data_IF_976812576361
#
_entry.id   IF_976812576361
#
_cell.length_a   1.000
_cell.length_b   1.000
_cell.length_c   1.000
_cell.angle_alpha   90.00
_cell.angle_beta   90.00
_cell.angle_gamma   90.00
#
_symmetry.space_group_name_H-M   'P 1'
#
loop_
_entity.id
_entity.type
_entity.pdbx_description
1 polymer ?
#
# COMPACT_ATOMS: atom_id res chain seq x y z
N UNK A 1 46.30 -41.39 21.38
CA UNK A 1 44.92 -41.72 19.96
C UNK A 1 43.09 -41.10 20.28
N UNK A 2 43.57 -40.08 20.12
CA UNK A 2 42.63 -38.93 20.26
C UNK A 2 41.34 -39.08 19.06
N UNK A 3 40.44 -39.77 19.43
CA UNK A 3 39.48 -39.64 18.24
C UNK A 3 38.53 -38.49 18.29
N UNK A 4 39.02 -37.16 17.06
CA UNK A 4 38.52 -36.17 16.71
C UNK A 4 36.91 -36.89 16.05
N UNK A 5 35.58 -36.80 16.87
CA UNK A 5 34.48 -36.82 16.17
C UNK A 5 33.46 -35.41 15.80
N UNK A 6 34.02 -35.34 13.57
CA UNK A 6 33.47 -34.52 13.58
C UNK A 6 32.08 -34.58 13.44
N UNK A 7 31.23 -33.85 14.13
CA UNK A 7 29.76 -34.27 13.58
C UNK A 7 29.62 -33.51 12.66
N UNK A 8 28.57 -33.83 11.57
CA UNK A 8 28.12 -33.11 10.53
C UNK A 8 27.62 -31.39 11.02
N UNK A 9 28.15 -30.59 10.40
CA UNK A 9 27.50 -29.29 10.91
C UNK A 9 26.23 -29.30 10.21
N UNK A 10 25.17 -29.20 10.70
CA UNK A 10 24.21 -29.38 10.50
C UNK A 10 23.57 -27.74 9.78
N UNK A 11 23.98 -27.96 8.38
CA UNK A 11 23.67 -26.92 7.35
C UNK A 11 22.24 -25.99 8.02
N UNK A 12 22.28 -24.26 8.60
CA UNK A 12 21.56 -23.60 9.24
C UNK A 12 20.28 -23.33 8.02
N UNK A 13 20.92 -23.19 7.40
CA UNK A 13 19.96 -23.08 5.48
C UNK A 13 18.97 -24.16 4.97
N UNK A 14 19.30 -25.51 5.48
CA UNK A 14 18.58 -27.12 5.18
C UNK A 14 17.63 -27.03 6.17
N UNK A 15 17.59 -26.59 7.80
CA UNK A 15 16.31 -26.43 8.28
C UNK A 15 15.47 -25.51 8.58
N UNK A 16 16.20 -23.73 7.59
CA UNK A 16 15.74 -22.92 7.38
C UNK A 16 14.83 -23.24 5.87
N UNK A 17 15.29 -23.98 5.04
CA UNK A 17 14.04 -24.27 4.18
C UNK A 17 13.55 -25.13 4.51
N UNK A 18 13.35 -25.89 5.46
CA UNK A 18 12.31 -27.37 5.73
C UNK A 18 11.43 -26.44 6.52
N UNK A 19 11.87 -25.98 7.39
CA UNK A 19 10.63 -25.29 7.95
C UNK A 19 9.78 -24.42 7.48
N UNK A 20 10.04 -23.51 6.47
CA UNK A 20 9.39 -22.60 5.99
C UNK A 20 8.12 -23.50 4.74
N UNK A 21 9.19 -24.73 4.36
CA UNK A 21 8.06 -25.60 3.57
C UNK A 21 7.50 -26.46 4.22
N UNK A 22 7.40 -26.68 5.04
CA UNK A 22 6.31 -26.73 6.20
C UNK A 22 4.80 -26.16 6.29
N UNK A 23 5.25 -24.69 6.80
CA UNK A 23 4.46 -23.83 6.82
C UNK A 23 3.44 -23.27 5.22
N UNK A 24 4.12 -23.21 4.19
CA UNK A 24 3.53 -23.50 2.83
C UNK A 24 2.96 -24.78 3.12
N UNK A 25 2.97 -26.14 3.00
CA UNK A 25 2.38 -27.37 2.82
C UNK A 25 1.21 -27.24 3.82
N UNK A 26 1.19 -26.92 5.10
CA UNK A 26 0.62 -26.95 6.10
C UNK A 26 -0.99 -25.65 5.21
N UNK A 27 -0.35 -24.77 4.85
CA UNK A 27 -1.25 -23.50 4.38
C UNK A 27 -1.56 -24.22 3.27
N UNK A 28 -1.01 -24.70 2.15
CA UNK A 28 -1.67 -25.36 0.95
C UNK A 28 -3.12 -26.62 1.44
N UNK A 29 -2.62 -26.77 2.58
CA UNK A 29 -3.87 -27.89 2.85
C UNK A 29 -5.51 -27.28 3.03
N UNK A 30 -5.64 -26.25 4.02
CA UNK A 30 -6.70 -25.58 3.90
C UNK A 30 -7.11 -25.07 3.28
N UNK A 31 -7.05 -24.70 1.88
CA UNK A 31 -7.44 -24.22 0.98
C UNK A 31 -9.22 -24.37 0.81
N UNK A 32 -9.60 -23.17 0.59
CA UNK A 32 -11.07 -23.23 0.43
C UNK A 32 -10.94 -23.68 -1.49
N UNK A 33 -12.38 -24.20 -1.64
CA UNK A 33 -13.02 -24.38 -2.90
C UNK A 33 -12.91 -22.86 -3.49
N UNK A 34 -11.79 -23.16 -4.86
CA UNK A 34 -11.80 -22.51 -6.18
C UNK A 34 -10.47 -21.51 -5.46
N UNK A 35 -10.10 -21.57 -4.46
CA UNK A 35 -8.39 -21.25 -4.41
C UNK A 35 -7.02 -22.04 -5.60
N UNK A 36 -6.51 -21.00 -5.72
CA UNK A 36 -5.66 -21.37 -6.34
C UNK A 36 -4.27 -21.66 -5.57
N UNK A 37 -4.28 -22.13 -4.72
CA UNK A 37 -3.34 -22.54 -3.32
C UNK A 37 -1.89 -23.15 -3.78
N UNK A 38 -2.11 -24.47 -4.90
CA UNK A 38 -1.05 -24.93 -5.59
C UNK A 38 -0.22 -24.25 -6.16
N UNK A 39 -0.98 -23.30 -7.20
CA UNK A 39 -0.05 -22.14 -8.15
C UNK A 39 1.03 -21.32 -7.04
N UNK A 40 0.21 -20.74 -6.12
CA UNK A 40 0.95 -19.99 -5.08
C UNK A 40 2.19 -20.70 -4.20
N UNK A 41 1.73 -21.61 -3.59
CA UNK A 41 3.08 -22.93 -3.42
C UNK A 41 4.06 -22.61 -3.63
N UNK A 42 3.85 -23.31 -5.60
CA UNK A 42 5.00 -23.20 -6.25
C UNK A 42 5.91 -21.49 -6.49
N UNK A 43 4.84 -20.87 -6.66
CA UNK A 43 5.35 -19.77 -6.34
C UNK A 43 6.42 -19.13 -5.66
N UNK A 44 5.72 -19.27 -3.89
CA UNK A 44 6.19 -19.02 -3.03
C UNK A 44 7.52 -19.82 -2.66
N UNK A 45 7.48 -20.75 -2.97
CA UNK A 45 8.54 -22.11 -2.99
C UNK A 45 10.07 -21.73 -3.72
N UNK A 46 9.55 -21.08 -5.02
CA UNK A 46 10.62 -20.77 -5.81
C UNK A 46 11.18 -19.75 -5.93
N UNK A 47 10.02 -18.46 -5.35
CA UNK A 47 10.87 -17.18 -4.51
C UNK A 47 11.58 -17.46 -3.50
N UNK A 48 11.20 -18.17 -2.60
CA UNK A 48 12.13 -18.53 -1.60
C UNK A 48 13.71 -19.04 -1.38
N UNK A 49 13.53 -20.43 -2.62
CA UNK A 49 14.92 -20.88 -2.57
C UNK A 49 15.44 -20.02 -3.75
N UNK A 50 15.03 -19.36 -4.94
CA UNK A 50 15.98 -18.34 -5.56
C UNK A 50 16.17 -17.29 -5.19
N UNK A 51 15.64 -16.91 -4.05
CA UNK A 51 16.02 -15.21 -3.00
C UNK A 51 15.41 -14.34 -4.11
N UNK A 52 14.85 -14.49 -4.88
CA UNK A 52 13.81 -13.67 -5.69
C UNK A 52 13.54 -12.34 -5.12
N UNK A 53 13.58 -11.10 -5.65
CA UNK A 53 13.13 -10.00 -4.58
C UNK A 53 11.69 -9.96 -5.04
N UNK A 54 10.83 -10.27 -6.32
CA UNK A 54 9.52 -9.89 -6.15
C UNK A 54 9.14 -11.35 -6.05
N UNK A 55 7.95 -10.93 -5.15
CA UNK A 55 6.37 -12.05 -5.01
C UNK A 55 5.47 -11.85 -6.32
N UNK A 56 4.74 -12.17 -6.34
CA UNK A 56 3.46 -12.04 -7.88
C UNK A 56 2.43 -13.20 -7.65
N UNK A 57 1.61 -13.17 -6.55
CA UNK A 57 0.58 -13.86 -6.04
C UNK A 57 -1.10 -13.17 -6.71
N UNK A 58 -1.32 -12.85 -7.52
CA UNK A 58 -2.24 -11.84 -7.65
C UNK A 58 -3.08 -13.07 -9.26
N UNK A 59 -4.23 -12.93 -8.80
CA UNK A 59 -5.17 -13.86 -9.86
C UNK A 59 -5.54 -14.95 -9.23
N UNK A 60 -5.35 -15.71 -7.84
CA UNK A 60 -5.47 -17.04 -7.45
C UNK A 60 -6.68 -16.87 -6.51
N UNK A 61 -7.41 -16.26 -6.54
CA UNK A 61 -8.51 -16.42 -6.10
C UNK A 61 -8.35 -16.71 -4.53
N UNK A 62 -7.10 -15.98 -4.14
CA UNK A 62 -6.59 -16.54 -2.30
C UNK A 62 -7.47 -15.85 -1.44
N UNK A 63 -7.95 -16.48 -0.45
CA UNK A 63 -8.41 -15.92 0.83
C UNK A 63 -7.73 -15.38 1.91
N UNK A 64 -6.41 -16.33 1.52
CA UNK A 64 -5.45 -16.08 2.79
C UNK A 64 -3.86 -15.87 2.42
N UNK A 65 -3.09 -15.24 2.68
CA UNK A 65 -1.79 -15.37 2.91
C UNK A 65 -0.86 -16.18 3.99
N UNK A 66 0.17 -17.47 3.81
CA UNK A 66 0.96 -18.03 4.76
C UNK A 66 2.31 -16.83 4.97
N UNK A 67 2.58 -16.65 6.29
CA UNK A 67 3.67 -15.89 6.57
C UNK A 67 4.68 -15.67 4.64
N UNK A 68 5.18 -14.75 4.84
CA UNK A 68 6.37 -14.28 3.77
C UNK A 68 7.35 -14.16 3.43
N UNK A 69 8.12 -14.92 2.47
CA UNK A 69 9.27 -14.73 2.64
C UNK A 69 10.10 -13.16 3.18
N UNK A 70 11.03 -13.58 3.81
CA UNK A 70 12.01 -12.00 4.77
C UNK A 70 12.32 -11.40 3.88
N UNK A 71 12.98 -11.66 2.74
CA UNK A 71 14.03 -11.21 1.69
C UNK A 71 13.64 -10.15 0.61
N UNK A 72 12.24 -10.39 0.37
CA UNK A 72 11.35 -9.70 -1.14
C UNK A 72 11.24 -8.41 -0.43
N UNK A 73 11.56 -7.36 -1.94
CA UNK A 73 11.49 -6.21 -2.05
C UNK A 73 10.05 -5.83 -2.14
N UNK A 74 9.11 -6.33 -3.20
CA UNK A 74 8.05 -6.28 -3.97
C UNK A 74 7.08 -7.22 -3.48
N UNK A 75 6.04 -7.06 -3.23
CA UNK A 75 4.68 -8.04 -2.99
C UNK A 75 3.55 -7.64 -3.89
N UNK A 76 3.09 -8.69 -4.76
CA UNK A 76 2.02 -7.94 -5.70
C UNK A 76 0.79 -9.23 -5.26
N UNK A 77 -0.16 -8.91 -4.28
CA UNK A 77 -0.81 -10.01 -4.55
C UNK A 77 -2.92 -9.18 -5.00
N UNK A 78 -2.59 -8.80 -6.12
CA UNK A 78 -4.10 -8.02 -6.14
C UNK A 78 -4.69 -9.02 -7.14
N UNK A 79 -6.30 -8.73 -6.89
CA UNK A 79 -7.10 -9.47 -7.48
C UNK A 79 -6.98 -10.80 -7.21
N UNK A 80 -7.24 -10.95 -5.59
CA UNK A 80 -7.64 -11.68 -4.61
C UNK A 80 -8.74 -11.97 -4.01
N UNK A 81 -9.02 -12.73 -2.85
CA UNK A 81 -10.32 -12.60 -1.88
C UNK A 81 -9.92 -12.35 -0.33
N UNK A 82 -8.35 -11.46 -0.57
CA UNK A 82 -7.98 -11.29 1.14
C UNK A 82 -8.61 -10.24 2.01
N UNK A 83 -9.27 -10.68 2.75
CA UNK A 83 -9.65 -10.15 4.21
C UNK A 83 -8.36 -9.85 5.42
N UNK A 84 -7.46 -9.83 5.07
CA UNK A 84 -5.99 -9.57 5.92
C UNK A 84 -4.86 -10.16 4.86
N UNK A 85 -4.11 -9.14 5.55
CA UNK A 85 -2.67 -9.35 5.01
C UNK A 85 -1.58 -9.94 6.34
N UNK A 86 -0.57 -10.85 6.08
CA UNK A 86 0.35 -11.48 7.43
C UNK A 86 1.38 -10.36 7.41
N UNK A 87 2.27 -10.23 8.64
CA UNK A 87 3.11 -9.53 8.92
C UNK A 87 3.99 -9.56 7.43
N UNK A 88 4.27 -7.75 7.18
CA UNK A 88 5.21 -7.42 5.80
C UNK A 88 6.30 -7.38 6.18
N UNK A 89 7.49 -7.82 5.24
CA UNK A 89 8.56 -8.10 5.60
C UNK A 89 9.00 -6.88 5.92
N UNK A 90 10.36 -6.36 6.75
CA UNK A 90 10.75 -5.33 7.26
C UNK A 90 12.02 -4.71 5.65
N UNK A 91 12.04 -5.25 4.99
CA UNK A 91 12.55 -4.72 3.89
C UNK A 91 11.83 -4.50 2.65
N UNK A 92 10.70 -4.75 3.08
CA UNK A 92 9.49 -4.52 1.73
C UNK A 92 9.40 -2.72 1.22
N UNK A 93 9.83 -2.92 -0.60
CA UNK A 93 9.55 -1.38 -0.70
C UNK A 93 8.35 -1.40 -1.76
N UNK A 94 7.56 -2.42 -2.52
CA UNK A 94 6.74 -2.10 -2.80
C UNK A 94 5.63 -2.64 -1.97
N UNK A 95 4.76 -2.82 -2.15
CA UNK A 95 3.23 -3.17 -1.64
C UNK A 95 2.16 -3.29 -2.90
N UNK A 96 1.24 -3.94 -3.75
CA UNK A 96 0.43 -4.36 -4.04
C UNK A 96 -0.81 -4.84 -3.57
N UNK A 97 -1.82 -4.54 -3.27
CA UNK A 97 -2.83 -5.55 -2.92
C UNK A 97 -4.17 -5.14 -3.01
N UNK A 98 -4.17 -4.59 -4.40
CA UNK A 98 -5.48 -3.75 -5.14
C UNK A 98 -6.14 -4.99 -4.93
N UNK A 99 -7.99 -4.43 -5.16
CA UNK A 99 -9.07 -5.60 -5.38
C UNK A 99 -8.75 -6.49 -4.94
N UNK A 100 -8.95 -6.62 -3.45
CA UNK A 100 -8.54 -7.35 -2.31
C UNK A 100 -10.48 -7.37 -1.20
N UNK A 101 -10.56 -7.93 -0.85
CA UNK A 101 -11.73 -7.51 0.72
C UNK A 101 -11.05 -6.97 1.86
N UNK A 102 -9.86 -6.33 2.27
CA UNK A 102 -8.97 -6.00 2.96
C UNK A 102 -10.07 -4.38 3.89
N UNK A 103 -10.17 -4.81 4.93
CA UNK A 103 -10.95 -3.92 6.09
C UNK A 103 -9.64 -3.24 7.17
N UNK A 104 -8.71 -3.84 7.46
CA UNK A 104 -7.02 -3.27 7.88
C UNK A 104 -6.30 -3.70 6.80
N UNK A 105 -4.92 -3.11 7.35
CA UNK A 105 -3.48 -3.42 7.12
C UNK A 105 -2.76 -3.72 8.34
N UNK A 106 -1.95 -4.43 8.27
CA UNK A 106 -0.78 -4.50 9.14
C UNK A 106 -0.01 -3.04 8.98
N UNK A 107 0.95 -3.05 9.98
CA UNK A 107 2.10 -2.24 10.25
C UNK A 107 2.55 -2.03 8.78
N UNK A 108 3.07 -0.95 8.36
CA UNK A 108 4.07 -0.77 7.32
C UNK A 108 5.35 -0.52 7.54
N UNK A 109 6.00 -1.08 6.61
CA UNK A 109 7.86 -1.22 7.36
C UNK A 109 8.19 0.14 6.69
N UNK A 110 9.58 0.47 7.30
CA UNK A 110 9.98 1.86 7.35
C UNK A 110 10.14 1.96 5.91
N UNK A 111 10.65 1.00 4.99
CA UNK A 111 11.31 0.69 4.00
C UNK A 111 10.18 1.02 2.55
N UNK A 112 8.85 0.90 2.66
CA UNK A 112 7.89 1.08 1.86
C UNK A 112 7.94 2.21 1.34
N UNK A 113 8.09 2.90 -0.12
CA UNK A 113 8.06 3.50 -1.27
C UNK A 113 6.92 3.88 -1.69
N UNK A 114 6.16 2.39 -2.56
CA UNK A 114 4.85 2.35 -3.02
C UNK A 114 3.87 1.53 -2.42
N UNK A 115 2.81 2.20 -1.94
CA UNK A 115 1.73 1.24 -1.76
C UNK A 115 0.13 1.15 -2.48
N UNK A 116 -0.19 0.31 -2.64
CA UNK A 116 -1.71 0.61 -3.51
C UNK A 116 -2.44 -0.74 -3.18
N UNK A 117 -3.28 -0.43 -2.21
CA UNK A 117 -4.50 -1.10 -1.91
C UNK A 117 -6.13 -0.59 -2.16
N UNK A 118 -6.05 -0.20 -3.64
CA UNK A 118 -6.80 0.26 -4.35
C UNK A 118 -8.16 -0.56 -3.94
N UNK A 119 -9.57 -0.04 -4.10
CA UNK A 119 -10.54 -1.28 -4.62
C UNK A 119 -10.82 -2.40 -3.25
N UNK A 120 -10.34 -1.88 -1.84
CA UNK A 120 -10.63 -2.47 -0.75
C UNK A 120 -11.64 -2.53 0.10
N UNK A 121 -11.76 -2.65 1.46
CA UNK A 121 -13.06 -2.31 2.31
C UNK A 121 -12.12 -1.28 3.59
N UNK A 122 -11.37 -0.53 3.42
CA UNK A 122 -10.48 -0.12 4.46
C UNK A 122 -11.28 1.36 5.06
N UNK A 123 -12.00 1.63 6.08
CA UNK A 123 -11.85 2.80 7.05
C UNK A 123 -10.90 3.30 7.38
N UNK A 124 -9.76 2.48 7.60
CA UNK A 124 -8.45 3.32 8.37
C UNK A 124 -6.74 3.17 7.52
N UNK A 125 -6.08 3.89 7.44
CA UNK A 125 -4.77 3.35 7.38
C UNK A 125 -3.66 3.80 8.61
N UNK A 126 -3.15 3.13 8.86
CA UNK A 126 -1.54 2.83 10.15
C UNK A 126 -0.64 4.11 9.35
N UNK A 127 -0.34 3.95 10.52
CA UNK A 127 0.90 5.17 10.12
C UNK A 127 1.43 4.88 8.93
N UNK A 128 2.21 5.98 7.98
CA UNK A 128 2.46 5.39 7.02
C UNK A 128 3.75 5.91 7.16
N UNK A 129 4.73 5.25 6.61
CA UNK A 129 6.59 5.80 6.55
C UNK A 129 6.88 6.48 5.81
N UNK A 130 7.81 7.29 6.42
CA UNK A 130 8.52 8.55 6.02
C UNK A 130 9.03 8.36 4.77
N UNK A 131 9.36 7.33 4.01
CA UNK A 131 10.31 7.33 2.85
C UNK A 131 9.21 7.15 1.44
N UNK A 132 7.98 6.74 1.90
CA UNK A 132 6.48 6.66 1.02
C UNK A 132 6.45 8.01 0.02
N UNK A 133 6.68 7.19 -1.09
CA UNK A 133 6.75 8.35 -2.21
C UNK A 133 5.01 8.32 -2.96
N UNK A 134 4.77 6.92 -3.53
CA UNK A 134 3.39 7.35 -3.56
C UNK A 134 2.28 6.50 -3.08
N UNK A 135 1.12 6.71 -2.84
CA UNK A 135 0.14 6.20 -2.07
C UNK A 135 -1.39 5.83 -2.96
N UNK A 136 -1.90 4.92 -2.85
CA UNK A 136 -3.06 4.80 -3.93
C UNK A 136 -3.72 4.09 -2.98
N UNK A 137 -5.10 4.74 -2.50
CA UNK A 137 -5.97 3.88 -1.42
C UNK A 137 -7.20 4.44 -2.31
N UNK A 138 -7.61 5.00 -3.40
CA UNK A 138 -8.79 5.28 -4.33
C UNK A 138 -9.83 3.86 -4.04
N UNK A 139 -11.18 3.93 -4.21
CA UNK A 139 -12.09 3.16 -4.01
C UNK A 139 -12.09 2.12 -2.41
N UNK A 140 -11.87 3.27 -1.31
CA UNK A 140 -12.54 2.17 -0.68
C UNK A 140 -13.03 3.22 0.74
N UNK A 141 -13.54 2.62 2.32
CA UNK A 141 -14.08 3.03 2.92
C UNK A 141 -13.46 4.49 4.00
N UNK A 142 -12.46 5.29 3.42
CA UNK A 142 -11.45 5.73 4.56
C UNK A 142 -12.25 7.48 4.90
N UNK A 143 -12.47 7.59 6.24
CA UNK A 143 -13.07 8.49 6.80
C UNK A 143 -12.09 9.82 6.86
N UNK A 144 -10.79 9.47 7.29
CA UNK A 144 -9.54 10.33 7.41
C UNK A 144 -8.36 9.46 6.89
N UNK A 145 -7.17 10.43 6.88
CA UNK A 145 -6.03 10.08 6.65
C UNK A 145 -4.94 10.21 7.76
N UNK A 146 -3.84 9.69 7.94
CA UNK A 146 -3.01 9.79 8.91
C UNK A 146 -1.92 10.47 8.36
N UNK A 147 -1.34 11.32 9.13
CA UNK A 147 -0.13 12.46 8.46
C UNK A 147 0.24 11.79 7.39
N UNK A 148 0.73 12.75 6.49
CA UNK A 148 1.56 12.63 4.59
C UNK A 148 3.09 13.17 4.79
N UNK A 149 3.47 11.73 4.71
CA UNK A 149 5.01 11.82 4.46
C UNK A 149 5.54 12.84 3.71
N UNK A 150 6.31 13.80 4.23
CA UNK A 150 6.93 14.81 3.46
C UNK A 150 8.11 14.61 2.17
N UNK A 151 7.77 12.88 1.92
CA UNK A 151 8.38 12.63 0.60
C UNK A 151 7.32 12.52 -0.85
N UNK A 152 6.03 12.42 0.01
CA UNK A 152 5.10 11.87 -0.93
C UNK A 152 5.02 12.83 -2.10
N UNK A 153 4.67 12.25 -3.43
CA UNK A 153 4.48 12.79 -4.55
C UNK A 153 3.42 12.23 -5.35
N UNK A 154 2.94 11.48 -5.37
CA UNK A 154 1.62 10.52 -5.46
C UNK A 154 0.28 10.07 -5.10
N UNK A 155 -0.63 11.04 -4.73
CA UNK A 155 -1.77 10.56 -3.77
C UNK A 155 -3.06 10.49 -4.35
N UNK A 156 -3.63 9.20 -4.56
CA UNK A 156 -4.57 8.86 -4.62
C UNK A 156 -5.53 8.19 -3.87
N UNK A 157 -7.02 9.62 -3.58
CA UNK A 157 -7.87 8.92 -2.72
C UNK A 157 -9.41 8.95 -2.96
N UNK A 158 -9.49 9.04 -4.40
CA UNK A 158 -10.66 9.48 -4.42
C UNK A 158 -11.64 8.35 -4.31
N UNK A 159 -13.16 8.42 -4.60
CA UNK A 159 -13.80 7.39 -3.97
C UNK A 159 -13.71 7.08 -2.56
N UNK A 160 -13.70 7.62 -1.68
CA UNK A 160 -13.78 7.41 -0.23
C UNK A 160 -15.00 7.89 0.43
N UNK A 161 -14.73 8.17 1.49
CA UNK A 161 -15.56 9.35 2.46
C UNK A 161 -14.99 10.11 3.43
N UNK A 162 -13.73 10.80 2.97
CA UNK A 162 -13.19 11.86 3.86
C UNK A 162 -13.77 13.19 3.52
N UNK A 163 -13.84 13.98 4.89
CA UNK A 163 -14.25 15.05 5.09
C UNK A 163 -13.47 16.06 4.85
N UNK A 164 -11.50 16.26 5.45
CA UNK A 164 -10.89 16.58 5.30
C UNK A 164 -9.66 16.01 4.87
N UNK A 165 -8.78 16.72 4.77
CA UNK A 165 -7.47 15.83 4.42
C UNK A 165 -6.32 16.72 5.52
N UNK A 166 -4.87 16.05 5.73
CA UNK A 166 -4.46 16.64 6.20
C UNK A 166 -3.67 17.44 5.37
N UNK A 167 -2.49 17.98 5.89
CA UNK A 167 -1.38 19.14 5.79
C UNK A 167 -0.30 18.35 4.16
N UNK A 168 -0.58 19.08 3.25
CA UNK A 168 -0.06 18.55 1.96
C UNK A 168 1.37 18.54 2.00
N UNK A 169 2.79 17.51 1.65
CA UNK A 169 3.47 17.73 1.80
C UNK A 169 4.11 18.84 0.37
N UNK A 170 5.17 19.52 0.23
CA UNK A 170 5.57 20.12 -0.71
C UNK A 170 6.45 19.83 -1.99
N UNK A 171 6.02 18.40 -1.69
CA UNK A 171 6.38 17.49 -2.94
C UNK A 171 5.74 16.94 -3.84
N UNK A 172 4.37 17.41 -2.74
CA UNK A 172 2.99 16.51 -3.71
C UNK A 172 3.02 17.00 -5.01
N UNK A 173 2.93 16.27 -6.04
CA UNK A 173 3.18 16.38 -7.62
C UNK A 173 1.62 16.68 -7.91
N UNK A 174 0.67 14.96 -7.91
CA UNK A 174 -0.45 15.08 -8.22
C UNK A 174 -1.10 14.11 -6.55
N UNK A 175 -2.50 14.94 -6.91
CA UNK A 175 -3.83 14.56 -5.70
C UNK A 175 -4.93 14.84 -6.52
N UNK A 176 -5.28 12.98 -6.49
CA UNK A 176 -6.38 12.69 -6.62
C UNK A 176 -7.55 11.95 -5.38
N UNK A 177 -8.38 13.82 -5.06
CA UNK A 177 -9.42 13.45 -3.84
C UNK A 177 -10.67 13.72 -4.22
N UNK A 178 -10.70 13.42 -5.43
CA UNK A 178 -12.63 13.94 -6.35
C UNK A 178 -13.05 12.77 -5.40
N UNK A 179 -14.71 12.86 -5.55
CA UNK A 179 -15.44 12.11 -5.61
C UNK A 179 -15.14 11.46 -3.85
N UNK A 180 -15.26 12.49 -2.75
CA UNK A 180 -14.80 12.62 -1.45
C UNK A 180 -16.26 13.35 -0.67
N UNK A 181 -16.11 13.57 0.66
CA UNK A 181 -17.19 14.69 1.59
C UNK A 181 -16.17 15.86 1.87
N UNK A 182 -15.27 16.42 1.21
CA UNK A 182 -14.33 17.33 1.80
C UNK A 182 -15.23 18.15 1.82
N UNK A 183 -15.10 19.50 2.93
CA UNK A 183 -15.64 20.42 3.38
C UNK A 183 -15.12 22.07 3.36
N UNK A 184 -13.71 21.44 2.84
CA UNK A 184 -13.16 22.59 3.09
C UNK A 184 -11.67 22.31 2.14
N UNK A 185 -10.70 22.48 1.52
CA UNK A 185 -9.34 22.67 0.96
C UNK A 185 -8.17 22.75 2.05
N UNK A 186 -7.28 21.59 1.64
CA UNK A 186 -6.39 22.08 2.86
C UNK A 186 -5.72 23.00 2.54
N UNK A 187 -4.80 23.32 3.16
CA UNK A 187 -3.74 24.72 2.97
C UNK A 187 -2.73 23.99 2.43
N UNK A 188 -2.84 25.38 1.29
CA UNK A 188 -1.37 24.98 -0.11
C UNK A 188 -0.20 26.16 0.82
N UNK A 189 1.19 25.28 1.06
CA UNK A 189 2.52 25.84 1.39
C UNK A 189 3.08 25.68 0.16
N UNK A 190 3.40 27.42 -0.59
CA UNK A 190 4.27 27.50 -1.58
C UNK A 190 5.24 27.75 -1.57
N UNK A 191 5.99 26.56 -0.89
CA UNK A 191 7.43 27.09 -0.45
C UNK A 191 8.73 26.27 -1.71
N UNK A 192 8.15 25.69 -2.61
CA UNK A 192 9.43 25.45 -3.52
C UNK A 192 8.81 24.74 -5.20
N UNK A 193 8.32 25.57 -6.01
CA UNK A 193 7.01 26.12 -7.13
C UNK A 193 8.28 25.45 -8.31
N UNK A 194 8.74 24.87 -8.39
CA UNK A 194 9.89 24.15 -9.28
C UNK A 194 9.12 22.98 -10.38
N UNK A 195 7.77 22.27 -10.39
CA UNK A 195 7.04 21.56 -11.07
C UNK A 195 5.90 21.89 -11.22
N UNK A 196 4.78 21.57 -12.33
CA UNK A 196 3.55 21.31 -12.07
C UNK A 196 2.98 20.18 -11.41
N UNK A 197 2.19 20.93 -10.34
CA UNK A 197 0.99 20.29 -9.83
C UNK A 197 -0.41 20.01 -10.34
N UNK A 198 -1.15 18.63 -10.12
CA UNK A 198 -2.21 18.61 -10.51
C UNK A 198 -2.67 18.69 -9.12
N UNK A 199 -4.01 18.90 -8.92
CA UNK A 199 -5.15 18.94 -7.52
C UNK A 199 -6.72 18.39 -8.17
N UNK A 200 -7.11 17.43 -8.00
CA UNK A 200 -8.43 16.98 -8.54
C UNK A 200 -9.09 16.90 -7.06
N UNK A 201 -10.21 18.40 -6.71
CA UNK A 201 -11.34 18.08 -6.12
C UNK A 201 -12.30 17.95 -6.46
N UNK A 202 -12.60 17.90 -7.78
CA UNK A 202 -14.17 17.72 -7.88
C UNK A 202 -15.10 16.81 -7.55
N UNK A 203 -16.30 17.17 -7.03
CA UNK A 203 -17.44 16.39 -7.09
C UNK A 203 -17.07 16.01 -5.15
N UNK A 204 -17.03 17.26 -4.46
CA UNK A 204 -16.72 17.12 -3.12
C UNK A 204 -18.00 17.90 -2.74
N UNK A 205 -18.23 18.68 -1.54
CA UNK A 205 -18.87 19.30 -0.81
C UNK A 205 -18.18 20.96 -0.08
N UNK A 206 -17.33 20.86 -0.59
CA UNK A 206 -16.35 22.52 -0.43
C UNK A 206 -17.38 23.36 -0.99
N UNK A 207 -17.31 24.99 -0.11
CA UNK A 207 -18.34 25.95 -0.02
C UNK A 207 -17.39 26.75 -0.54
N UNK A 208 -16.14 27.23 0.28
CA UNK A 208 -15.51 28.14 0.45
C UNK A 208 -14.18 27.90 -0.37
N UNK A 209 -13.30 28.98 -0.85
CA UNK A 209 -11.76 28.47 -0.76
C UNK A 209 -11.29 29.27 -0.17
N UNK A 210 -9.92 28.83 0.26
CA UNK A 210 -8.99 29.33 0.75
C UNK A 210 -8.89 30.39 0.78
N UNK A 211 -8.07 31.69 1.65
CA UNK A 211 -7.54 32.82 0.67
C UNK A 211 -6.13 32.52 0.13
N UNK A 212 -5.19 31.77 0.63
CA UNK A 212 -4.28 30.70 -0.16
C UNK A 212 -4.40 30.43 -1.53
N UNK A 213 -6.06 29.80 -2.32
CA UNK A 213 -6.20 29.91 -3.56
C UNK A 213 -5.99 31.14 -3.99
N UNK A 214 -6.01 32.27 -4.01
CA UNK A 214 -5.59 33.82 -4.97
C UNK A 214 -4.28 33.79 -5.15
N UNK A 215 -3.55 33.14 -4.30
CA UNK A 215 -1.73 33.06 -4.48
C UNK A 215 -0.95 31.73 -5.25
N UNK A 216 -2.07 30.88 -6.03
CA UNK A 216 -1.26 30.04 -6.72
C UNK A 216 -1.35 30.03 -7.91
N UNK A 217 0.11 30.11 -8.63
CA UNK A 217 0.39 30.44 -10.10
C UNK A 217 0.03 29.34 -11.48
N UNK A 218 0.64 29.51 -12.18
CA UNK A 218 0.21 28.69 -13.90
C UNK A 218 0.81 27.49 -13.40
N UNK A 219 1.63 27.24 -12.07
CA UNK A 219 2.37 25.97 -11.86
C UNK A 219 1.31 24.69 -11.49
N UNK A 220 -0.12 25.23 -11.21
CA UNK A 220 -1.01 24.65 -10.46
C UNK A 220 -2.51 24.15 -11.58
N UNK A 221 -3.03 23.23 -11.82
CA UNK A 221 -3.62 22.52 -12.50
C UNK A 221 -4.55 21.88 -11.24
N UNK A 222 -5.88 22.90 -11.08
CA UNK A 222 -7.01 22.54 -10.21
C UNK A 222 -8.15 21.95 -10.35
N UNK A 223 -8.85 21.37 -10.17
CA UNK A 223 -9.92 20.81 -10.91
C UNK A 223 -10.83 21.07 -9.80
N UNK A 224 -11.85 21.98 -9.43
CA UNK A 224 -12.82 21.83 -8.38
C UNK A 224 -14.18 22.27 -8.65
N UNK A 225 -14.76 21.46 -9.99
CA UNK A 225 -15.93 21.20 -10.33
C UNK A 225 -16.96 20.52 -9.59
N UNK A 226 -18.02 20.56 -9.59
CA UNK A 226 -19.01 19.87 -8.62
C UNK A 226 -19.24 20.18 -7.53
N UNK A 227 -18.60 21.15 -6.76
CA UNK A 227 -18.25 21.61 -5.53
C UNK A 227 -19.65 22.88 -5.84
N UNK A 228 -20.30 23.23 -4.21
CA UNK A 228 -20.94 23.72 -3.91
C UNK A 228 -20.48 25.34 -3.41
N UNK A 229 -19.59 25.58 -4.17
CA UNK A 229 -19.21 27.06 -3.90
C UNK A 229 -19.84 28.09 -3.30
N UNK A 230 -19.73 28.62 -2.59
CA UNK A 230 -20.58 30.16 -2.76
C UNK A 230 -19.87 31.25 -3.57
N UNK A 231 -20.79 31.89 -4.37
CA UNK A 231 -20.29 33.18 -5.21
C UNK A 231 -19.63 34.70 -3.98
#
# INVERSE_FOLDING_TARGET
HSSVSCSPSINSNSTSNEHYLRILTEWEKNSSPGEERGIAFNRLSQCFQNQEAVLNLSDLNLTSLPELPKHISALIVENNKLTSLPKLPAFLKELNADNNRLSVIPELPESLTTLSVRSNQLENLPVLPNHLTSLFVENNRLYNLPALPEKLKFLHVYYNRLTTLPDLPDKLEILCAQRNNLVTFPQFSDRNNIRQKEYYFHFNQITTLPESFSQLDSSYRINISGNPLST
#
